data_IF_794222311539
#
_entry.id   IF_794222311539
#
_cell.length_a   1.000
_cell.length_b   1.000
_cell.length_c   1.000
_cell.angle_alpha   90.00
_cell.angle_beta   90.00
_cell.angle_gamma   90.00
#
_symmetry.space_group_name_H-M   'P 1'
#
loop_
_entity.id
_entity.type
_entity.pdbx_description
1 polymer ?
#
# COMPACT_ATOMS: atom_id res chain seq x y z
N UNK A 1 -0.59 -13.19 -1.38
CA UNK A 1 -0.79 -12.12 -1.59
C UNK A 1 -1.73 -11.10 -0.92
N UNK A 2 -1.09 -10.00 -0.29
CA UNK A 2 -1.95 -9.16 1.04
C UNK A 2 -3.48 -9.27 0.28
N UNK A 3 -3.75 -8.83 -0.69
CA UNK A 3 -5.08 -8.99 -1.28
C UNK A 3 -5.96 -10.72 -1.14
N UNK A 4 -5.49 -11.13 -1.27
CA UNK A 4 -5.96 -12.49 -1.30
C UNK A 4 -5.87 -13.13 -0.03
N UNK A 5 -5.09 -13.08 1.10
CA UNK A 5 -5.11 -13.32 2.54
C UNK A 5 -5.92 -12.39 3.14
N UNK A 6 -6.94 -11.51 3.14
CA UNK A 6 -7.70 -10.49 3.56
C UNK A 6 -8.94 -10.78 2.72
N UNK A 7 -9.37 -11.07 1.76
CA UNK A 7 -10.71 -11.19 1.14
C UNK A 7 -10.69 -13.08 1.58
N UNK A 8 -9.90 -13.70 1.82
CA UNK A 8 -9.97 -14.97 2.35
C UNK A 8 -10.84 -14.65 3.60
N UNK A 9 -9.91 -13.89 4.70
CA UNK A 9 -10.33 -13.54 5.80
C UNK A 9 -11.66 -13.19 5.95
N UNK A 10 -12.10 -12.05 4.81
CA UNK A 10 -13.40 -11.69 4.53
C UNK A 10 -14.60 -12.49 4.57
N UNK A 11 -14.20 -13.26 3.79
CA UNK A 11 -15.20 -14.49 3.15
C UNK A 11 -15.48 -15.50 4.63
N UNK A 12 -14.38 -15.84 5.31
CA UNK A 12 -14.59 -16.77 6.52
C UNK A 12 -15.94 -16.01 7.65
N UNK A 13 -15.51 -14.49 7.98
CA UNK A 13 -16.27 -13.81 8.75
C UNK A 13 -17.70 -13.98 8.48
N UNK A 14 -17.39 -13.34 7.11
CA UNK A 14 -19.02 -12.91 6.42
C UNK A 14 -19.89 -14.44 6.42
N UNK A 15 -19.15 -15.81 5.68
CA UNK A 15 -19.78 -16.88 6.07
C UNK A 15 -20.55 -17.72 7.14
N UNK A 16 -19.64 -17.29 8.45
CA UNK A 16 -20.32 -17.52 9.91
C UNK A 16 -20.97 -16.16 9.85
N UNK A 17 -21.35 -14.93 9.61
CA UNK A 17 -22.17 -14.14 10.15
C UNK A 17 -23.50 -14.65 9.14
N UNK A 18 -23.43 -15.09 7.97
CA UNK A 18 -24.42 -15.69 7.45
C UNK A 18 -25.46 -17.06 8.15
N UNK A 19 -23.85 -17.92 8.92
CA UNK A 19 -24.75 -19.19 9.54
C UNK A 19 -25.59 -18.62 10.66
N UNK A 20 -25.14 -17.58 11.48
CA UNK A 20 -25.78 -16.92 12.59
C UNK A 20 -27.00 -16.13 12.14
N UNK A 21 -27.49 -15.96 11.25
CA UNK A 21 -28.65 -14.89 10.75
C UNK A 21 -29.77 -16.15 10.42
N UNK A 22 -29.17 -17.58 10.06
CA UNK A 22 -30.10 -18.74 10.18
C UNK A 22 -31.06 -18.67 11.12
N UNK A 23 -30.38 -18.64 12.59
CA UNK A 23 -31.54 -18.64 14.04
C UNK A 23 -31.39 -17.07 14.55
N UNK A 24 -32.45 -16.64 13.99
CA UNK A 24 -33.60 -14.91 14.11
C UNK A 24 -33.26 -14.96 15.74
N UNK A 25 -32.62 -14.82 16.67
CA UNK A 25 -32.52 -14.92 17.72
C UNK A 25 -32.60 -13.01 17.97
N UNK A 26 -33.78 -11.93 18.37
CA UNK A 26 -33.65 -10.90 18.07
C UNK A 26 -32.32 -10.24 18.67
N UNK A 27 -31.76 -10.86 20.38
CA UNK A 27 -30.96 -10.47 20.79
C UNK A 27 -29.02 -10.63 20.54
N UNK A 28 -29.13 -11.35 19.72
CA UNK A 28 -28.37 -11.63 18.24
C UNK A 28 -27.98 -10.83 16.83
N UNK A 29 -29.13 -10.21 16.97
CA UNK A 29 -29.18 -9.42 15.69
C UNK A 29 -28.06 -8.05 15.23
N UNK A 30 -27.38 -7.60 16.57
CA UNK A 30 -26.60 -6.45 16.54
C UNK A 30 -25.06 -7.32 16.28
N UNK A 31 -25.01 -8.23 17.26
CA UNK A 31 -23.70 -8.82 17.02
C UNK A 31 -23.35 -9.79 15.56
N UNK A 32 -24.18 -9.69 15.03
CA UNK A 32 -24.30 -10.46 13.60
C UNK A 32 -23.84 -10.06 12.40
N UNK A 33 -24.99 -8.13 12.74
CA UNK A 33 -24.58 -7.07 11.64
C UNK A 33 -23.45 -6.80 11.64
N UNK A 34 -22.35 -7.11 13.49
CA UNK A 34 -20.92 -6.36 13.12
C UNK A 34 -20.12 -7.01 12.84
N UNK A 35 -20.63 -8.79 13.11
CA UNK A 35 -19.63 -9.51 12.26
C UNK A 35 -19.70 -9.56 10.65
N UNK A 36 -20.85 -9.57 10.33
CA UNK A 36 -20.72 -9.06 8.74
C UNK A 36 -20.37 -8.14 8.45
N UNK A 37 -20.45 -6.71 8.98
CA UNK A 37 -19.54 -5.82 8.68
C UNK A 37 -18.16 -5.96 8.83
N UNK A 38 -18.11 -6.52 9.39
CA UNK A 38 -15.90 -7.13 10.11
C UNK A 38 -15.50 -8.01 8.55
N UNK A 39 -16.43 -9.02 8.14
CA UNK A 39 -16.21 -9.49 6.71
C UNK A 39 -15.72 -8.60 5.36
N UNK A 40 -17.25 -7.64 5.31
CA UNK A 40 -16.85 -6.80 4.31
C UNK A 40 -15.60 -5.58 4.91
N UNK A 41 -15.24 -5.23 5.74
CA UNK A 41 -14.25 -3.85 6.10
C UNK A 41 -12.77 -5.12 5.50
N UNK A 42 -12.55 -6.29 5.87
CA UNK A 42 -11.37 -7.31 5.91
C UNK A 42 -11.68 -7.32 3.76
N UNK A 43 -12.66 -7.16 3.42
CA UNK A 43 -12.25 -7.43 1.42
C UNK A 43 -11.92 -5.85 1.44
N UNK A 44 -12.49 -5.03 2.35
CA UNK A 44 -11.85 -3.34 1.38
C UNK A 44 -10.76 -3.36 1.69
N UNK A 45 -10.15 -3.81 2.92
CA UNK A 45 -8.93 -3.44 3.62
C UNK A 45 -7.92 -4.43 2.35
N UNK A 46 -8.55 -5.59 1.59
CA UNK A 46 -7.87 -6.47 0.85
C UNK A 46 -7.71 -5.67 -0.63
N UNK A 47 -8.85 -4.59 -1.07
CA UNK A 47 -8.83 -3.74 -2.33
C UNK A 47 -8.03 -2.79 -1.83
N UNK A 48 -7.93 -2.05 -0.91
CA UNK A 48 -6.68 -1.23 -0.66
C UNK A 48 -5.09 -1.49 -1.00
N UNK A 49 -5.10 -3.05 -0.14
CA UNK A 49 -3.72 -3.36 -0.63
C UNK A 49 -3.69 -3.52 -1.98
N UNK A 50 -4.31 -3.93 -3.09
CA UNK A 50 -4.30 -4.35 -3.98
C UNK A 50 -4.32 -3.31 -5.03
N UNK A 51 -4.51 -2.02 -4.64
CA UNK A 51 -4.18 -0.90 -4.96
C UNK A 51 -3.28 0.08 -5.02
N UNK A 52 -2.75 0.10 -3.57
CA UNK A 52 -1.58 0.32 -3.20
C UNK A 52 0.04 0.46 -3.74
N UNK A 53 0.47 -0.39 -4.52
CA UNK A 53 1.84 -0.69 -5.33
C UNK A 53 1.86 0.92 -6.07
N UNK A 54 0.61 1.21 -6.91
CA UNK A 54 0.59 2.45 -8.02
C UNK A 54 0.84 3.72 -7.12
N UNK A 55 0.46 3.74 -5.94
CA UNK A 55 1.08 5.09 -5.02
C UNK A 55 1.94 5.40 -4.86
N UNK A 56 3.10 4.38 -4.59
CA UNK A 56 4.53 4.46 -3.89
C UNK A 56 5.29 3.51 -4.23
N UNK A 57 5.18 1.93 -4.57
CA UNK A 57 6.13 1.33 -5.26
C UNK A 57 6.40 1.27 -6.74
N UNK A 58 5.51 1.79 -7.19
CA UNK A 58 5.62 1.68 -9.14
C UNK A 58 6.78 3.02 -8.90
N UNK A 59 5.69 4.38 -8.82
CA UNK A 59 6.96 5.55 -8.59
C UNK A 59 8.58 5.47 -7.95
N UNK A 60 8.87 4.52 -7.58
CA UNK A 60 10.11 4.60 -6.74
C UNK A 60 11.00 3.43 -7.64
N UNK A 61 10.00 2.19 -8.16
CA UNK A 61 10.95 1.22 -9.40
C UNK A 61 11.17 2.36 -10.13
N UNK A 62 10.07 2.82 -10.79
CA UNK A 62 10.52 3.90 -12.05
C UNK A 62 11.80 4.94 -11.64
N UNK A 63 11.72 5.36 -10.68
CA UNK A 63 13.07 6.16 -10.62
C UNK A 63 14.19 5.16 -10.27
N UNK A 64 14.36 3.83 -9.72
CA UNK A 64 15.86 3.31 -9.68
C UNK A 64 15.88 2.68 -11.09
N UNK A 65 14.94 2.23 -11.75
CA UNK A 65 15.49 2.01 -12.93
C UNK A 65 15.32 3.22 -14.00
N UNK A 66 14.81 3.80 -14.00
CA UNK A 66 16.03 5.06 -14.62
C UNK A 66 17.35 5.50 -14.14
N UNK A 67 17.74 5.46 -12.93
CA UNK A 67 19.36 5.62 -12.58
C UNK A 67 20.03 4.16 -12.34
N UNK A 68 20.05 3.10 -12.64
CA UNK A 68 20.19 2.11 -13.20
C UNK A 68 20.82 2.50 -14.99
N UNK A 69 19.37 2.73 -15.38
CA UNK A 69 20.00 3.23 -16.69
C UNK A 69 20.86 4.19 -17.06
N UNK A 70 21.04 5.09 -16.27
CA UNK A 70 21.48 6.81 -16.31
C UNK A 70 23.44 5.83 -15.71
N UNK A 71 22.96 5.42 -14.89
CA UNK A 71 24.29 4.80 -14.06
C UNK A 71 25.03 4.12 -15.01
N UNK A 72 24.85 3.09 -15.88
CA UNK A 72 25.38 2.37 -17.16
C UNK A 72 25.83 3.07 -18.50
N UNK A 73 25.22 4.58 -18.72
CA UNK A 73 25.80 4.99 -19.74
C UNK A 73 26.78 5.82 -19.00
N UNK A 74 27.21 6.12 -18.25
CA UNK A 74 28.24 7.11 -17.64
C UNK A 74 29.49 6.53 -17.20
N UNK A 75 28.86 5.35 -16.62
CA UNK A 75 30.28 3.93 -17.09
C UNK A 75 30.55 3.66 -18.39
N UNK A 76 29.99 3.64 -19.02
CA UNK A 76 30.39 3.27 -20.85
C UNK A 76 31.40 4.95 -21.42
N UNK A 77 31.06 5.82 -20.40
CA UNK A 77 31.93 7.09 -21.33
C UNK A 77 32.88 7.35 -20.31
N UNK A 78 32.86 6.96 -19.00
CA UNK A 78 34.05 6.95 -18.11
C UNK A 78 35.41 6.73 -18.56
N UNK A 79 35.19 5.38 -19.56
CA UNK A 79 36.14 4.43 -20.09
C UNK A 79 37.18 4.88 -21.16
N UNK A 80 36.45 6.44 -21.64
CA UNK A 80 36.94 7.57 -22.90
C UNK A 80 37.50 9.08 -22.28
N UNK A 81 37.36 9.16 -21.12
CA UNK A 81 37.86 10.13 -20.06
C UNK A 81 37.94 11.45 -20.44
N UNK A 82 37.38 12.61 -20.42
CA UNK A 82 37.00 13.74 -20.86
C UNK A 82 36.47 14.63 -19.45
N UNK A 83 37.07 15.96 -19.66
CA UNK A 83 36.54 16.88 -18.40
C UNK A 83 35.04 17.24 -18.88
N UNK A 84 34.36 16.69 -19.54
CA UNK A 84 32.71 16.73 -19.74
C UNK A 84 31.84 15.58 -19.00
N UNK A 85 32.80 14.00 -18.72
CA UNK A 85 32.24 13.28 -17.97
C UNK A 85 32.34 14.08 -16.44
N UNK A 86 33.29 14.33 -16.06
CA UNK A 86 33.22 14.84 -14.80
C UNK A 86 32.36 16.11 -14.10
N UNK A 87 32.40 16.67 -14.88
CA UNK A 87 30.77 17.71 -14.96
C UNK A 87 29.44 17.29 -15.04
N UNK A 88 29.27 15.78 -15.97
CA UNK A 88 28.31 15.24 -16.31
C UNK A 88 28.26 14.08 -14.19
N UNK A 89 29.37 13.31 -13.81
CA UNK A 89 28.83 13.01 -12.60
C UNK A 89 28.88 14.34 -11.52
N UNK A 90 29.67 15.60 -11.50
CA UNK A 90 28.88 16.02 -10.44
C UNK A 90 27.51 16.89 -10.53
N UNK A 91 26.97 17.03 -11.74
CA UNK A 91 25.10 17.27 -12.51
C UNK A 91 24.86 15.81 -11.94
N UNK A 92 24.95 14.97 -12.05
CA UNK A 92 24.32 13.79 -11.65
C UNK A 92 24.09 13.51 -10.26
N UNK A 93 25.55 14.01 -9.58
CA UNK A 93 25.00 13.61 -8.16
C UNK A 93 24.15 14.92 -7.57
N UNK A 94 23.99 15.80 -7.68
CA UNK A 94 22.65 16.85 -7.33
C UNK A 94 21.76 16.40 -7.51
N UNK A 95 20.78 16.26 -9.02
CA UNK A 95 20.22 15.71 -9.26
C UNK A 95 19.64 14.34 -8.59
N UNK A 96 20.89 12.97 -8.11
CA UNK A 96 20.33 12.09 -7.33
C UNK A 96 19.97 12.66 -5.86
N UNK A 97 20.29 13.39 -5.27
CA UNK A 97 20.03 13.71 -4.25
C UNK A 97 18.36 14.39 -4.14
N UNK A 98 18.06 15.34 -4.90
CA UNK A 98 17.07 15.95 -4.87
C UNK A 98 16.14 15.07 -5.11
N UNK A 99 15.72 14.30 -6.17
CA UNK A 99 15.09 13.29 -6.84
C UNK A 99 14.29 11.94 -5.80
N UNK A 100 15.82 11.40 -4.90
CA UNK A 100 16.25 10.54 -4.33
C UNK A 100 14.94 10.94 -2.83
N UNK A 101 15.72 12.35 -2.45
CA UNK A 101 14.82 13.02 -1.36
C UNK A 101 13.58 13.25 -1.63
N UNK A 102 13.28 13.84 -2.55
CA UNK A 102 11.68 14.21 -3.36
C UNK A 102 10.89 12.24 -3.49
N UNK A 103 11.38 11.40 -3.72
CA UNK A 103 10.20 9.90 -3.99
C UNK A 103 10.17 9.61 -2.78
N UNK A 104 11.60 9.54 -1.84
CA UNK A 104 11.47 8.88 -0.49
C UNK A 104 10.90 9.78 0.16
N UNK A 105 10.21 10.92 0.19
CA UNK A 105 9.74 11.41 1.27
C UNK A 105 7.88 11.18 0.32
N UNK A 106 7.65 11.19 -0.92
CA UNK A 106 6.39 10.89 -1.25
C UNK A 106 6.04 9.16 -1.25
N UNK A 107 6.93 8.37 -0.93
CA UNK A 107 6.97 6.93 -1.01
C UNK A 107 6.32 6.71 0.71
N UNK A 108 7.00 7.51 1.66
CA UNK A 108 6.83 7.29 3.05
C UNK A 108 5.79 7.92 3.64
N UNK A 109 4.94 9.03 2.94
CA UNK A 109 4.34 9.36 2.97
C UNK A 109 2.91 8.86 2.50
N UNK A 110 2.37 8.12 1.16
CA UNK A 110 1.98 7.10 0.99
C UNK A 110 1.75 5.96 1.97
N UNK A 111 2.32 5.52 2.39
CA UNK A 111 2.91 4.17 3.33
C UNK A 111 2.10 4.31 4.79
N UNK A 112 2.47 6.04 5.03
CA UNK A 112 1.59 6.44 6.17
C UNK A 112 0.26 6.61 5.60
N UNK A 113 -0.34 7.30 4.85
CA UNK A 113 -1.30 7.35 4.55
C UNK A 113 -2.32 6.32 4.42
N UNK A 114 -1.49 5.54 3.60
CA UNK A 114 -2.23 3.73 3.82
C UNK A 114 -2.79 3.27 5.14
N UNK A 115 -1.49 2.72 5.24
CA UNK A 115 -2.16 2.13 6.94
C UNK A 115 -3.00 2.86 7.50
N UNK A 116 -2.79 4.66 8.00
CA UNK A 116 -4.33 5.59 8.13
C UNK A 116 -5.21 4.77 7.70
N UNK A 117 -5.61 5.06 6.76
CA UNK A 117 -7.07 4.47 6.11
C UNK A 117 -7.18 2.81 6.76
N UNK A 118 -6.50 2.19 6.41
CA UNK A 118 -6.66 1.07 7.14
C UNK A 118 -6.94 0.80 8.90
N UNK A 119 -6.26 1.36 9.56
CA UNK A 119 -6.60 1.76 10.99
C UNK A 119 -8.03 2.60 10.99
N UNK A 120 -8.70 2.85 10.35
CA UNK A 120 -9.51 3.64 10.28
C UNK A 120 -10.51 3.03 9.58
N UNK A 121 -10.49 1.65 8.52
CA UNK A 121 -11.66 1.01 8.68
C UNK A 121 -11.99 -0.15 9.61
N UNK A 122 -10.30 -0.28 10.32
CA UNK A 122 -10.64 -1.80 11.06
C UNK A 122 -11.48 -0.69 12.84
N UNK A 123 -11.29 0.50 13.10
CA UNK A 123 -12.28 1.21 13.80
C UNK A 123 -13.38 1.60 13.72
N UNK A 124 -13.94 1.58 12.13
CA UNK A 124 -15.22 1.68 11.73
C UNK A 124 -16.06 -0.02 12.23
N UNK A 125 -15.43 -1.01 12.13
CA UNK A 125 -15.68 -2.16 12.01
C UNK A 125 -16.06 -2.85 14.05
N UNK A 126 -15.14 -1.95 14.55
CA UNK A 126 -15.15 -2.29 15.90
C UNK A 126 -15.95 -1.40 16.53
N UNK A 127 -16.72 -0.36 15.84
CA UNK A 127 -17.45 0.41 16.92
C UNK A 127 -18.57 -0.04 16.21
N UNK A 128 -18.97 -1.08 15.34
CA UNK A 128 -20.20 -1.83 15.02
C UNK A 128 -20.62 -2.83 16.28
N UNK A 129 -19.30 -3.05 16.95
CA UNK A 129 -19.87 -4.04 18.09
C UNK A 129 -20.23 -3.49 19.36
N UNK A 130 -19.40 -2.67 19.49
CA UNK A 130 -19.75 -1.19 20.84
C UNK A 130 -21.49 -0.48 20.64
N UNK A 131 -22.20 -1.08 19.39
CA UNK A 131 -23.36 -0.68 18.87
C UNK A 131 -24.06 -1.67 19.12
N UNK A 132 -23.95 -2.73 19.51
CA UNK A 132 -24.38 -4.35 19.31
C UNK A 132 -25.18 -4.50 19.91
#
# INVERSE_FOLDING_TARGET
GFRKEYQKVGQAIRGLGQAFEMDQVPFSSGLNRATAFTGEAYDAIGEMFAQQPRQDLDPIMDLLAVYQGHLANIQERCNVICYATLAEVHHFHKIRVRDFKSQMQHFLRQQISFFQKVTLKLDEALQKYDAA
#
